data_IF_816616976220
#
_entry.id   IF_816616976220
#
_cell.length_a   1.000
_cell.length_b   1.000
_cell.length_c   1.000
_cell.angle_alpha   90.00
_cell.angle_beta   90.00
_cell.angle_gamma   90.00
#
_symmetry.space_group_name_H-M   'P 1'
#
loop_
_entity.id
_entity.type
_entity.pdbx_description
1 polymer ?
#
# COMPACT_ATOMS: atom_id res chain seq x y z
N UNK A 1 17.03 10.11 -20.12
CA UNK A 1 16.17 9.20 -20.50
C UNK A 1 16.40 8.31 -19.55
N UNK A 2 15.22 7.81 -18.77
CA UNK A 2 15.37 6.51 -18.53
C UNK A 2 13.87 5.72 -18.47
N UNK A 3 13.37 4.62 -18.82
CA UNK A 3 12.46 3.69 -18.78
C UNK A 3 12.56 2.25 -18.57
N UNK A 4 11.58 1.76 -17.64
CA UNK A 4 11.49 0.51 -16.98
C UNK A 4 10.28 0.39 -17.20
N UNK A 5 10.14 -1.24 -17.53
CA UNK A 5 8.82 -2.01 -18.07
C UNK A 5 9.39 -3.53 -16.88
N UNK A 6 8.02 -3.74 -16.21
CA UNK A 6 8.15 -4.85 -15.32
C UNK A 6 6.71 -5.49 -15.35
N UNK A 7 6.87 -6.90 -15.23
CA UNK A 7 5.73 -7.51 -15.27
C UNK A 7 6.01 -8.47 -14.39
N UNK A 8 4.97 -9.13 -13.69
CA UNK A 8 5.01 -10.80 -12.62
C UNK A 8 3.36 -11.44 -12.77
N UNK A 9 3.57 -12.53 -13.06
CA UNK A 9 2.57 -13.43 -12.37
C UNK A 9 2.61 -14.48 -12.01
N UNK A 10 1.35 -14.38 -10.89
CA UNK A 10 1.09 -15.82 -9.72
C UNK A 10 0.27 -16.57 -9.58
N UNK A 11 0.05 -17.52 -9.41
CA UNK A 11 -1.04 -18.75 -9.28
C UNK A 11 -1.04 -19.34 -8.33
N UNK A 12 -2.33 -19.12 -7.15
CA UNK A 12 -2.14 -20.40 -6.48
C UNK A 12 -3.25 -20.95 -6.17
N UNK A 13 -3.42 -22.29 -5.69
CA UNK A 13 -4.15 -23.45 -5.28
C UNK A 13 -4.04 -23.46 -3.87
N UNK A 14 -5.17 -23.72 -3.50
CA UNK A 14 -4.96 -24.98 -1.95
C UNK A 14 -6.47 -25.14 -1.66
N UNK A 15 -6.23 -26.28 -1.28
CA UNK A 15 -7.09 -27.16 0.03
C UNK A 15 -6.86 -27.28 1.29
N UNK A 16 -8.28 -27.37 1.99
CA UNK A 16 -8.67 -27.17 3.10
C UNK A 16 -9.39 -27.71 3.84
N UNK A 17 -9.82 -28.16 5.06
CA UNK A 17 -10.50 -28.71 5.92
C UNK A 17 -10.74 -27.88 7.21
N UNK A 18 -12.04 -27.67 7.77
CA UNK A 18 -12.49 -26.80 8.95
C UNK A 18 -13.51 -27.76 9.30
N UNK A 19 -12.88 -27.75 10.81
CA UNK A 19 -14.46 -28.63 11.71
C UNK A 19 -14.87 -27.78 12.51
N UNK A 20 -16.22 -27.06 12.67
CA UNK A 20 -16.16 -26.43 14.02
C UNK A 20 -17.22 -27.46 14.71
N UNK A 21 -16.84 -27.21 15.64
CA UNK A 21 -17.87 -27.47 16.83
C UNK A 21 -18.34 -26.22 17.76
N UNK A 22 -19.67 -26.25 18.25
CA UNK A 22 -20.58 -25.58 18.98
C UNK A 22 -20.77 -26.40 19.88
N UNK A 23 -20.18 -26.58 21.64
CA UNK A 23 -20.69 -26.66 22.17
C UNK A 23 -22.18 -26.76 23.10
N UNK A 24 -22.93 -26.33 22.85
CA UNK A 24 -24.24 -26.19 22.96
C UNK A 24 -25.23 -26.11 21.87
N UNK A 25 -25.55 -27.05 21.36
CA UNK A 25 -26.05 -27.53 20.69
C UNK A 25 -25.46 -28.32 19.09
N UNK A 26 -25.75 -29.41 19.01
CA UNK A 26 -25.58 -30.36 18.16
C UNK A 26 -25.00 -30.16 16.72
N UNK A 27 -25.03 -28.88 16.18
CA UNK A 27 -24.42 -28.04 15.38
C UNK A 27 -23.46 -28.60 14.78
N UNK A 28 -22.67 -29.48 14.42
CA UNK A 28 -21.34 -29.95 14.00
C UNK A 28 -21.48 -29.26 12.20
N UNK A 29 -20.64 -28.56 11.95
CA UNK A 29 -20.15 -28.57 10.91
C UNK A 29 -19.01 -28.87 10.29
N UNK A 30 -19.16 -29.69 9.25
CA UNK A 30 -17.50 -29.74 8.50
C UNK A 30 -17.27 -29.63 7.19
N UNK A 31 -16.70 -27.93 7.61
CA UNK A 31 -16.13 -27.47 6.05
C UNK A 31 -14.90 -27.87 5.09
N UNK A 32 -15.39 -28.28 4.07
CA UNK A 32 -14.04 -28.51 3.13
C UNK A 32 -13.51 -27.14 2.31
N UNK A 33 -13.02 -26.66 2.14
CA UNK A 33 -12.93 -25.49 1.39
C UNK A 33 -11.37 -25.93 0.42
N UNK A 34 -12.32 -25.24 -0.29
CA UNK A 34 -10.74 -25.36 -1.81
C UNK A 34 -10.73 -23.62 -2.14
N UNK A 35 -9.73 -23.32 -2.68
CA UNK A 35 -9.78 -21.84 -2.86
C UNK A 35 -8.32 -21.96 -4.35
N UNK A 36 -8.81 -20.98 -5.14
CA UNK A 36 -7.68 -20.77 -6.13
C UNK A 36 -7.74 -18.98 -6.77
N UNK A 37 -6.39 -18.84 -7.34
CA UNK A 37 -6.64 -17.55 -7.69
C UNK A 37 -5.01 -17.39 -8.65
N UNK A 38 -5.33 -16.41 -9.15
CA UNK A 38 -4.24 -15.95 -10.15
C UNK A 38 -4.07 -14.51 -9.71
N UNK A 39 -2.74 -13.65 -9.88
CA UNK A 39 -2.81 -12.43 -10.32
C UNK A 39 -1.25 -11.90 -11.10
N UNK A 40 -1.89 -10.99 -12.03
CA UNK A 40 -0.89 -10.26 -12.72
C UNK A 40 -0.62 -9.07 -12.72
N UNK A 41 0.59 -8.53 -12.38
CA UNK A 41 0.96 -7.22 -12.55
C UNK A 41 1.94 -6.75 -13.27
N UNK A 42 1.60 -5.62 -14.42
CA UNK A 42 2.56 -4.88 -15.60
C UNK A 42 2.70 -3.38 -14.74
N UNK A 43 3.88 -3.42 -14.80
CA UNK A 43 4.16 -1.66 -14.87
C UNK A 43 5.00 -1.27 -15.57
N UNK A 44 5.04 0.25 -15.60
CA UNK A 44 5.88 0.92 -16.63
C UNK A 44 6.26 2.20 -15.61
N UNK A 45 7.73 2.87 -15.78
CA UNK A 45 7.48 4.27 -15.84
C UNK A 45 8.91 4.78 -17.02
N UNK A 46 8.42 6.15 -16.97
CA UNK A 46 9.42 6.29 -17.66
C UNK A 46 9.74 8.29 -17.10
N UNK A 47 10.76 8.59 -16.76
CA UNK A 47 11.67 9.39 -16.66
C UNK A 47 12.14 10.75 -17.82
N UNK A 48 12.05 11.91 -17.66
CA UNK A 48 12.93 13.18 -18.32
C UNK A 48 14.14 14.10 -17.52
N UNK A 49 15.15 14.15 -17.33
CA UNK A 49 16.09 15.08 -16.89
C UNK A 49 15.99 15.87 -17.88
N UNK A 50 16.30 17.47 -17.00
CA UNK A 50 16.58 18.07 -17.72
C UNK A 50 17.68 19.00 -16.94
N UNK A 51 18.98 18.76 -17.54
CA UNK A 51 19.53 19.83 -16.87
C UNK A 51 19.63 21.61 -17.14
N UNK A 52 18.95 22.30 -15.84
CA UNK A 52 18.81 23.50 -15.76
C UNK A 52 20.39 24.32 -14.88
N UNK A 53 20.99 24.64 -15.94
CA UNK A 53 22.27 24.88 -15.52
C UNK A 53 23.35 24.03 -14.71
N UNK A 54 24.37 24.83 -14.50
CA UNK A 54 25.89 23.83 -13.84
C UNK A 54 25.34 22.52 -12.72
N UNK A 55 24.54 23.41 -12.04
CA UNK A 55 24.59 22.24 -10.33
C UNK A 55 22.86 22.08 -10.15
N UNK A 56 22.32 22.47 -10.49
CA UNK A 56 20.39 22.10 -10.96
C UNK A 56 19.56 21.39 -12.07
N UNK A 57 18.58 20.48 -12.34
CA UNK A 57 18.01 19.68 -12.98
C UNK A 57 16.86 19.61 -12.63
N UNK A 58 15.79 19.43 -13.71
CA UNK A 58 14.41 19.40 -13.19
C UNK A 58 14.48 17.87 -14.08
N UNK A 59 13.05 17.24 -12.91
CA UNK A 59 12.60 15.60 -13.84
C UNK A 59 11.36 15.84 -13.38
N UNK A 60 11.01 15.27 -14.84
CA UNK A 60 9.38 14.94 -15.04
C UNK A 60 9.42 13.38 -15.32
N UNK A 61 8.33 12.70 -14.44
CA UNK A 61 8.43 11.79 -14.24
C UNK A 61 6.61 11.12 -14.70
N UNK A 62 6.45 10.07 -15.35
CA UNK A 62 5.20 9.11 -15.37
C UNK A 62 5.10 7.78 -14.92
N UNK A 63 4.39 7.14 -14.80
CA UNK A 63 4.44 5.62 -13.76
C UNK A 63 2.98 5.23 -14.15
N UNK A 64 3.19 4.21 -14.64
CA UNK A 64 1.30 3.27 -14.56
C UNK A 64 1.81 1.73 -14.14
N UNK A 65 0.88 1.29 -13.42
CA UNK A 65 0.72 -0.17 -13.13
C UNK A 65 -0.39 -0.36 -13.02
N UNK A 66 -0.91 -1.85 -13.53
CA UNK A 66 -2.13 -2.30 -13.85
C UNK A 66 -1.67 -3.68 -13.07
N UNK A 67 -2.47 -3.71 -11.90
CA UNK A 67 -2.68 -5.04 -11.45
C UNK A 67 -3.80 -5.73 -11.15
N UNK A 68 -4.00 -6.85 -12.31
CA UNK A 68 -5.10 -7.78 -12.36
C UNK A 68 -4.99 -9.45 -11.46
N UNK A 69 -6.47 -9.19 -10.80
CA UNK A 69 -6.60 -10.52 -9.45
C UNK A 69 -7.32 -11.19 -9.72
N UNK A 70 -7.73 -12.67 -9.81
CA UNK A 70 -8.74 -13.41 -9.92
C UNK A 70 -9.22 -14.43 -8.58
N UNK A 71 -9.85 -14.24 -7.44
CA UNK A 71 -9.44 -14.70 -6.23
C UNK A 71 -10.74 -15.51 -6.02
N UNK A 72 -11.15 -16.85 -5.92
CA UNK A 72 -12.03 -17.99 -5.76
C UNK A 72 -11.89 -18.89 -4.42
N UNK A 73 -12.86 -18.87 -3.47
CA UNK A 73 -12.74 -19.83 -2.71
C UNK A 73 -14.53 -20.61 -2.89
N UNK A 74 -14.76 -21.32 -2.54
CA UNK A 74 -15.80 -22.26 -2.41
C UNK A 74 -15.98 -23.39 -0.82
N UNK A 75 -16.52 -23.05 -0.55
CA UNK A 75 -16.98 -24.18 0.98
C UNK A 75 -18.15 -25.00 1.52
N UNK A 76 -18.18 -25.88 1.63
CA UNK A 76 -18.85 -27.02 1.45
C UNK A 76 -18.97 -27.53 2.87
N UNK A 77 -19.98 -27.43 3.12
CA UNK A 77 -20.77 -28.70 4.23
C UNK A 77 -20.71 -30.14 3.58
N UNK A 78 -19.73 -30.76 4.45
CA UNK A 78 -19.70 -32.58 4.18
C UNK A 78 -20.77 -32.54 4.66
N UNK A 79 -22.00 -32.65 5.75
CA UNK A 79 -22.76 -32.95 6.19
C UNK A 79 -23.91 -32.90 5.81
N UNK A 80 -24.23 -31.69 5.35
CA UNK A 80 -25.58 -30.80 4.57
C UNK A 80 -24.94 -31.25 3.45
N UNK A 81 -24.20 -31.19 2.59
CA UNK A 81 -23.62 -31.05 1.42
C UNK A 81 -24.05 -29.42 0.59
N UNK A 82 -24.15 -28.84 1.17
CA UNK A 82 -24.99 -27.27 1.22
C UNK A 82 -23.49 -26.21 1.29
N UNK A 83 -23.33 -25.08 0.77
CA UNK A 83 -23.02 -24.96 -0.07
C UNK A 83 -22.73 -23.36 1.09
N UNK A 84 -21.79 -23.27 2.23
CA UNK A 84 -21.70 -22.18 2.80
C UNK A 84 -21.06 -20.66 1.72
N UNK A 85 -22.40 -19.98 2.29
CA UNK A 85 -22.10 -18.67 1.56
C UNK A 85 -22.18 -17.89 1.88
N UNK A 86 -21.08 -17.65 3.38
CA UNK A 86 -20.77 -16.87 4.05
C UNK A 86 -18.89 -17.35 4.32
N UNK A 87 -18.36 -18.38 3.77
CA UNK A 87 -17.34 -18.90 3.21
C UNK A 87 -17.12 -19.09 2.21
N UNK A 88 -17.48 -18.67 1.02
CA UNK A 88 -17.78 -19.24 -0.37
C UNK A 88 -17.62 -16.96 -0.91
N UNK A 89 -16.57 -17.61 -2.08
CA UNK A 89 -16.54 -16.01 -2.62
C UNK A 89 -16.10 -16.51 -3.89
N UNK A 90 -16.00 -15.20 -5.12
CA UNK A 90 -15.71 -15.61 -6.31
C UNK A 90 -15.73 -14.13 -6.83
N UNK A 91 -14.79 -13.29 -6.69
CA UNK A 91 -14.15 -11.99 -7.32
C UNK A 91 -13.10 -11.85 -8.25
N UNK A 92 -13.32 -10.60 -9.29
CA UNK A 92 -12.01 -10.23 -10.04
C UNK A 92 -11.85 -8.77 -9.69
N UNK A 93 -10.53 -8.47 -9.40
CA UNK A 93 -9.74 -7.03 -8.98
C UNK A 93 -9.19 -6.62 -10.06
N UNK A 94 -9.29 -5.38 -10.56
CA UNK A 94 -8.45 -4.36 -11.30
C UNK A 94 -8.15 -3.48 -10.67
N UNK A 95 -6.75 -3.36 -10.56
CA UNK A 95 -6.41 -2.06 -10.08
C UNK A 95 -5.44 -1.58 -10.60
N UNK A 96 -5.42 -0.01 -10.99
CA UNK A 96 -4.84 1.11 -11.71
C UNK A 96 -4.59 1.79 -10.86
N UNK A 97 -2.81 2.07 -11.25
CA UNK A 97 -2.55 3.29 -10.46
C UNK A 97 -1.69 4.07 -11.70
N UNK A 98 -1.85 5.21 -11.85
CA UNK A 98 -0.98 6.51 -12.51
C UNK A 98 -0.41 7.07 -11.59
N UNK A 99 1.00 7.65 -11.70
CA UNK A 99 1.90 8.42 -11.22
C UNK A 99 2.20 9.77 -12.00
N UNK A 100 2.35 10.89 -11.61
CA UNK A 100 3.08 12.08 -12.82
C UNK A 100 3.76 13.19 -11.63
N UNK A 101 5.04 12.98 -11.46
CA UNK A 101 5.72 13.76 -10.59
C UNK A 101 6.40 14.68 -11.74
N UNK A 102 7.12 15.56 -10.72
CA UNK A 102 7.92 16.99 -11.08
C UNK A 102 8.99 16.96 -9.97
N UNK A 103 10.07 16.95 -10.63
CA UNK A 103 11.12 16.85 -9.67
C UNK A 103 12.16 18.14 -10.01
N UNK A 104 12.62 18.57 -8.72
CA UNK A 104 13.79 19.58 -8.75
C UNK A 104 15.07 19.79 -8.15
N UNK A 105 16.37 19.55 -8.48
CA UNK A 105 17.46 18.91 -8.29
C UNK A 105 18.44 19.90 -7.77
N UNK A 106 19.22 20.23 -6.99
CA UNK A 106 20.05 20.87 -6.81
C UNK A 106 21.98 20.78 -5.92
N UNK A 107 22.08 20.44 -7.13
CA UNK A 107 23.50 19.72 -6.28
C UNK A 107 24.65 21.14 -6.01
N UNK A 108 25.49 20.92 -5.19
CA UNK A 108 26.11 21.93 -4.84
C UNK A 108 27.58 21.15 -4.14
N UNK A 109 28.94 21.70 -3.73
CA UNK A 109 29.95 20.94 -2.69
C UNK A 109 29.49 20.86 -1.41
N UNK A 110 28.24 21.75 -0.91
CA UNK A 110 28.24 22.03 0.54
C UNK A 110 26.74 21.97 0.88
N UNK A 111 25.63 21.97 -0.13
CA UNK A 111 24.27 21.65 -0.39
C UNK A 111 23.64 20.65 -1.21
N UNK A 112 23.09 19.89 -1.22
CA UNK A 112 22.31 19.15 -1.85
C UNK A 112 20.64 19.34 -1.64
N UNK A 113 19.83 19.91 -2.21
CA UNK A 113 18.31 19.70 -2.23
C UNK A 113 17.72 19.19 -3.38
N UNK A 114 16.79 18.66 -2.94
CA UNK A 114 15.71 17.34 -3.49
C UNK A 114 14.14 17.61 -3.54
N UNK A 115 13.36 18.36 -4.49
CA UNK A 115 12.29 18.59 -4.24
C UNK A 115 11.29 17.99 -5.22
N UNK A 116 10.28 16.79 -4.56
CA UNK A 116 9.46 16.28 -5.54
C UNK A 116 8.26 16.67 -5.39
N UNK A 117 7.10 16.84 -6.17
CA UNK A 117 5.89 16.77 -6.20
C UNK A 117 5.13 15.74 -7.26
N UNK A 118 4.54 14.45 -6.67
CA UNK A 118 3.73 13.65 -7.16
C UNK A 118 2.49 13.28 -6.86
N UNK A 119 2.12 13.42 -7.91
CA UNK A 119 0.24 13.17 -8.40
C UNK A 119 -0.25 11.38 -8.07
N UNK A 120 -1.02 10.73 -7.66
CA UNK A 120 -1.11 9.64 -7.88
C UNK A 120 -3.13 9.64 -7.88
N UNK A 121 -3.12 9.04 -9.04
CA UNK A 121 -4.56 8.68 -9.08
C UNK A 121 -4.89 6.52 -9.33
N UNK A 122 -5.27 6.59 -8.19
CA UNK A 122 -5.76 5.05 -8.15
C UNK A 122 -6.92 4.19 -8.32
N UNK A 123 -7.09 3.40 -9.11
CA UNK A 123 -9.00 3.26 -9.49
C UNK A 123 -8.92 1.42 -8.90
N UNK A 124 -9.60 1.74 -8.42
CA UNK A 124 -10.13 -0.34 -8.69
C UNK A 124 -11.14 -0.06 -8.85
N UNK A 125 -11.44 -1.29 -9.49
CA UNK A 125 -13.12 -1.79 -9.91
C UNK A 125 -12.65 -3.43 -9.08
N UNK A 126 -13.94 -3.70 -8.69
CA UNK A 126 -14.11 -5.08 -8.03
C UNK A 126 -15.26 -5.86 -8.46
N UNK A 127 -15.17 -6.81 -9.58
CA UNK A 127 -16.48 -7.58 -9.99
C UNK A 127 -16.69 -8.84 -8.84
N UNK A 128 -17.69 -8.70 -8.14
CA UNK A 128 -18.01 -9.80 -7.41
C UNK A 128 -19.13 -10.72 -7.86
N UNK A 129 -18.98 -12.19 -8.35
CA UNK A 129 -19.90 -12.93 -8.84
C UNK A 129 -20.46 -14.14 -8.09
N UNK A 130 -20.29 -14.08 -6.74
CA UNK A 130 -20.95 -14.82 -5.70
C UNK A 130 -20.50 -14.47 -4.03
N UNK A 131 -21.06 -14.49 -3.32
CA UNK A 131 -22.36 -14.91 -3.00
C UNK A 131 -23.51 -13.70 -4.03
N UNK A 132 -23.50 -13.17 -4.26
CA UNK A 132 -23.77 -11.85 -4.78
C UNK A 132 -23.38 -11.04 -5.62
N UNK A 133 -23.96 -10.70 -7.18
CA UNK A 133 -23.60 -10.14 -7.63
C UNK A 133 -23.45 -8.55 -7.17
N UNK A 134 -22.31 -8.08 -7.45
CA UNK A 134 -21.90 -6.87 -7.21
C UNK A 134 -20.34 -6.18 -7.64
N UNK A 135 -20.74 -4.41 -8.27
CA UNK A 135 -19.65 -4.11 -8.90
C UNK A 135 -19.41 -3.11 -8.07
N UNK A 136 -17.60 -2.76 -7.42
CA UNK A 136 -17.24 -1.89 -6.68
C UNK A 136 -16.43 -0.79 -7.45
N UNK A 137 -16.37 0.31 -7.54
CA UNK A 137 -15.74 1.19 -8.35
C UNK A 137 -15.05 2.30 -7.81
N UNK A 138 -14.11 2.46 -6.85
CA UNK A 138 -13.20 3.74 -6.59
C UNK A 138 -12.21 4.21 -7.08
N UNK A 139 -12.50 5.28 -6.95
CA UNK A 139 -11.54 6.53 -7.48
C UNK A 139 -10.45 7.41 -6.61
N UNK A 140 -9.10 6.89 -5.88
CA UNK A 140 -8.29 7.77 -4.67
C UNK A 140 -7.46 8.54 -6.00
N UNK A 141 -7.08 9.70 -5.36
CA UNK A 141 -6.50 10.40 -5.75
C UNK A 141 -5.36 11.10 -4.62
N UNK A 142 -3.88 11.37 -4.39
CA UNK A 142 -3.43 12.03 -3.43
C UNK A 142 -2.26 12.81 -4.16
N UNK A 143 -2.20 13.75 -3.52
CA UNK A 143 -0.25 14.53 -3.30
C UNK A 143 0.82 13.76 -2.68
N UNK A 144 2.25 13.54 -3.50
CA UNK A 144 2.84 12.93 -2.50
C UNK A 144 4.50 13.72 -2.63
N UNK A 145 4.20 14.66 -1.83
CA UNK A 145 4.95 16.14 -1.62
C UNK A 145 6.96 14.82 -1.35
N UNK A 146 7.82 15.12 -1.43
CA UNK A 146 8.88 15.04 -0.83
C UNK A 146 10.52 16.00 -1.04
N UNK A 147 10.73 16.36 -0.38
CA UNK A 147 12.27 17.24 0.28
C UNK A 147 12.72 16.73 0.89
N UNK A 148 14.28 16.65 0.64
CA UNK A 148 15.63 16.16 0.96
C UNK A 148 16.54 16.93 0.96
N UNK A 149 17.29 18.00 1.92
CA UNK A 149 18.33 18.59 2.18
C UNK A 149 19.02 18.10 2.95
N UNK A 150 20.17 18.69 2.10
CA UNK A 150 21.54 17.98 3.29
C UNK A 150 22.39 19.28 2.93
N UNK A 151 23.01 19.51 4.16
CA UNK A 151 24.05 20.70 4.10
C UNK A 151 25.19 20.50 4.72
N UNK A 152 26.09 20.83 4.61
CA UNK A 152 27.69 20.50 4.78
C UNK A 152 28.26 21.60 5.56
N UNK A 153 28.38 22.20 6.34
CA UNK A 153 28.89 22.98 7.04
C UNK A 153 30.35 22.76 7.66
N UNK A 154 31.31 23.20 6.16
CA UNK A 154 33.20 22.76 6.83
C UNK A 154 32.54 21.53 6.40
N UNK A 155 34.08 20.57 6.77
CA UNK A 155 33.98 19.40 6.55
C UNK A 155 33.58 18.09 7.68
N UNK A 156 32.95 19.20 8.57
CA UNK A 156 32.55 18.20 10.48
C UNK A 156 31.75 17.79 10.46
N UNK A 157 30.43 19.07 10.17
CA UNK A 157 29.10 18.86 10.26
C UNK A 157 28.58 18.77 9.20
N UNK A 158 27.00 18.12 9.74
CA UNK A 158 26.24 18.13 8.66
C UNK A 158 24.83 17.61 9.49
N UNK A 159 24.15 18.81 8.06
CA UNK A 159 22.93 18.62 8.63
C UNK A 159 21.80 17.85 7.78
N UNK A 160 20.61 17.15 7.83
CA UNK A 160 19.87 16.76 7.05
C UNK A 160 18.14 16.92 7.51
N UNK A 161 17.52 17.52 6.29
CA UNK A 161 16.12 17.26 6.48
C UNK A 161 15.73 16.73 6.25
N UNK A 162 14.91 15.55 5.89
CA UNK A 162 13.85 14.97 5.02
C UNK A 162 12.19 15.10 5.30
N UNK A 163 11.47 15.27 4.36
CA UNK A 163 10.07 15.39 4.10
C UNK A 163 9.49 14.20 3.22
N UNK A 164 8.35 13.81 3.94
CA UNK A 164 7.79 13.10 3.00
C UNK A 164 5.76 13.21 2.95
N UNK A 165 5.24 13.26 2.20
CA UNK A 165 3.47 13.13 2.52
C UNK A 165 3.61 11.62 1.36
N UNK A 166 2.50 10.65 2.23
CA UNK A 166 2.08 9.43 1.16
C UNK A 166 0.84 9.16 1.69
N UNK A 167 -0.02 8.91 0.42
CA UNK A 167 -1.18 8.09 1.13
C UNK A 167 -1.28 6.41 1.14
N UNK A 168 -2.31 5.79 2.04
CA UNK A 168 -2.55 4.86 1.79
C UNK A 168 -3.83 4.45 1.66
N UNK A 169 -4.64 3.94 0.73
CA UNK A 169 -5.42 3.80 -0.30
C UNK A 169 -5.89 2.17 1.32
N UNK A 170 -7.80 1.83 1.83
CA UNK A 170 -7.78 0.81 2.09
C UNK A 170 -7.47 -0.30 1.42
N UNK A 171 -7.57 -1.76 2.16
CA UNK A 171 -7.84 -2.48 1.57
C UNK A 171 -9.27 -2.89 0.77
N UNK A 172 -9.01 -4.03 -0.46
CA UNK A 172 -10.69 -4.71 -0.14
C UNK A 172 -11.38 -4.97 1.29
N UNK A 173 -10.65 -5.98 1.87
CA UNK A 173 -11.02 -6.31 3.08
C UNK A 173 -11.88 -5.07 4.07
N UNK A 174 -11.01 -4.10 4.53
CA UNK A 174 -11.46 -3.18 5.04
C UNK A 174 -12.65 -2.91 3.90
N UNK A 175 -12.48 -2.61 3.05
CA UNK A 175 -14.02 -1.98 2.39
C UNK A 175 -15.20 -2.37 2.06
N UNK A 176 -14.86 -3.75 2.56
CA UNK A 176 -16.23 -4.73 2.26
C UNK A 176 -16.92 -4.82 3.65
N UNK A 177 -18.15 -4.46 3.27
CA UNK A 177 -19.55 -4.03 4.46
C UNK A 177 -20.00 -5.70 5.19
N UNK A 178 -19.74 -6.19 4.32
CA UNK A 178 -19.97 -7.95 4.89
C UNK A 178 -19.27 -8.71 6.32
N UNK A 179 -19.81 -8.97 7.33
CA UNK A 179 -18.84 -9.60 7.86
C UNK A 179 -18.05 -10.91 7.34
N UNK A 180 -16.83 -10.74 7.79
CA UNK A 180 -16.14 -12.23 8.02
C UNK A 180 -16.30 -13.12 8.89
N UNK A 181 -17.04 -14.05 8.42
CA UNK A 181 -17.24 -15.06 10.10
C UNK A 181 -16.14 -16.66 9.66
N UNK A 182 -15.46 -16.70 8.80
CA UNK A 182 -14.70 -17.70 8.40
C UNK A 182 -14.03 -17.86 10.03
N UNK A 183 -13.93 -16.85 10.78
CA UNK A 183 -13.42 -17.04 12.45
C UNK A 183 -14.69 -16.66 13.24
N UNK A 184 -16.06 -17.69 14.22
CA UNK A 184 -16.76 -17.35 14.64
C UNK A 184 -16.49 -16.47 16.09
N UNK A 185 -15.18 -16.92 16.22
CA UNK A 185 -14.72 -16.01 17.48
C UNK A 185 -13.80 -14.78 17.02
N UNK A 186 -14.01 -14.93 15.65
CA UNK A 186 -13.48 -12.55 15.84
C UNK A 186 -13.83 -13.14 14.38
N UNK A 187 -15.01 -11.81 14.49
CA UNK A 187 -16.18 -11.50 13.59
C UNK A 187 -14.99 -10.38 12.67
N UNK A 188 -14.46 -10.23 11.80
CA UNK A 188 -14.11 -9.25 11.36
C UNK A 188 -15.08 -8.72 9.90
N UNK A 189 -15.22 -7.01 10.17
CA UNK A 189 -16.02 -6.55 9.03
C UNK A 189 -15.51 -5.17 8.81
N UNK A 190 -15.47 -4.46 7.66
CA UNK A 190 -14.49 -3.57 6.77
C UNK A 190 -15.98 -2.46 6.67
N UNK A 191 -16.08 -1.11 6.10
CA UNK A 191 -16.70 -0.42 6.25
C UNK A 191 -16.20 0.28 4.79
N UNK A 192 -17.29 0.27 4.00
CA UNK A 192 -17.58 1.15 2.80
C UNK A 192 -16.79 2.26 2.52
N UNK A 193 -17.27 2.76 3.26
CA UNK A 193 -16.83 4.49 3.05
C UNK A 193 -15.54 4.78 3.93
N UNK A 194 -14.43 4.10 3.59
CA UNK A 194 -12.87 4.49 4.30
C UNK A 194 -12.83 5.08 2.72
N UNK A 195 -12.00 6.42 3.90
CA UNK A 195 -11.08 6.87 2.88
C UNK A 195 -9.39 6.24 3.13
N UNK A 196 -8.79 7.28 1.89
CA UNK A 196 -7.09 6.80 2.03
C UNK A 196 -6.79 7.76 3.48
N UNK A 197 -6.16 7.00 4.14
CA UNK A 197 -4.92 7.54 5.08
C UNK A 197 -3.91 8.39 4.41
N UNK A 198 -3.50 9.69 5.36
CA UNK A 198 -2.56 10.00 4.85
C UNK A 198 -1.52 10.70 5.57
N UNK A 199 0.25 9.67 5.42
CA UNK A 199 1.08 10.06 6.29
C UNK A 199 1.78 11.12 5.89
N UNK A 200 2.42 12.20 7.39
CA UNK A 200 3.46 13.05 7.07
C UNK A 200 4.44 12.42 7.95
N UNK A 201 6.05 12.05 7.44
CA UNK A 201 6.84 11.94 7.81
C UNK A 201 7.80 12.67 7.77
N UNK A 202 8.79 13.18 9.02
CA UNK A 202 8.95 14.60 8.95
C UNK A 202 10.73 13.46 9.66
N UNK A 203 11.62 14.24 9.01
CA UNK A 203 12.85 13.75 9.78
C UNK A 203 14.07 14.69 9.89
N UNK A 204 14.90 15.41 10.76
CA UNK A 204 15.97 16.30 11.41
C UNK A 204 17.19 15.24 11.72
N UNK A 205 18.28 15.46 11.37
CA UNK A 205 19.88 14.90 11.50
C UNK A 205 20.77 15.88 11.67
N UNK A 206 21.57 16.21 12.78
CA UNK A 206 22.78 16.88 12.99
C UNK A 206 23.56 16.12 13.60
N UNK A 207 24.86 15.66 12.98
CA UNK A 207 26.14 15.35 13.03
C UNK A 207 27.31 16.24 13.06
N UNK A 208 27.98 15.95 13.86
CA UNK A 208 29.48 16.52 13.86
C UNK A 208 30.67 15.78 14.57
N UNK A 209 31.52 16.10 13.51
CA UNK A 209 33.33 14.89 13.85
C UNK A 209 34.15 15.91 14.30
N UNK A 210 34.80 16.10 15.33
CA UNK A 210 35.74 16.52 15.63
C UNK A 210 37.14 15.28 15.33
N UNK A 211 37.72 15.75 14.40
CA UNK A 211 38.72 14.62 13.66
C UNK A 211 39.97 14.83 15.01
N UNK A 212 40.12 16.00 15.05
CA UNK A 212 41.54 16.11 16.26
C UNK A 212 41.29 15.36 17.36
N UNK A 213 39.91 15.70 18.21
CA UNK A 213 39.62 14.87 19.27
C UNK A 213 39.30 13.63 19.10
N UNK A 214 38.78 13.23 17.98
CA UNK A 214 38.18 11.62 17.89
C UNK A 214 36.68 11.83 18.06
N UNK A 215 36.21 12.75 18.49
CA UNK A 215 34.89 13.10 18.92
C UNK A 215 33.62 13.04 18.28
N UNK A 216 32.95 12.37 18.01
CA UNK A 216 31.28 12.33 16.93
C UNK A 216 30.12 12.56 17.87
N UNK A 217 29.66 13.78 17.91
CA UNK A 217 28.07 14.20 18.72
C UNK A 217 26.73 14.16 17.31
N UNK A 218 25.28 12.88 17.32
CA UNK A 218 25.07 12.59 16.51
C UNK A 218 23.52 13.17 17.06
N UNK A 219 22.60 14.14 16.10
CA UNK A 219 21.20 13.88 16.98
C UNK A 219 20.16 13.88 15.71
N UNK A 220 18.97 12.77 15.86
CA UNK A 220 18.39 12.45 15.25
C UNK A 220 16.89 12.46 15.90
N UNK A 221 15.66 13.21 15.03
CA UNK A 221 14.65 13.50 15.57
C UNK A 221 13.74 13.16 14.27
N UNK A 222 12.59 12.37 14.56
CA UNK A 222 11.46 11.79 13.72
C UNK A 222 10.32 12.01 14.08
N UNK A 223 9.45 12.21 13.35
CA UNK A 223 7.91 12.69 13.31
C UNK A 223 7.44 11.89 12.11
N UNK A 224 5.92 11.29 12.68
CA UNK A 224 5.10 10.36 11.83
C UNK A 224 3.66 11.12 12.69
N UNK A 225 2.97 12.28 11.35
CA UNK A 225 1.82 12.61 11.59
C UNK A 225 0.78 11.44 10.92
N UNK A 226 0.12 10.76 11.25
CA UNK A 226 -1.37 10.16 10.14
C UNK A 226 -2.29 10.64 10.05
N UNK A 227 -3.34 11.25 8.99
CA UNK A 227 -4.64 11.72 9.04
C UNK A 227 -5.36 10.61 8.58
N UNK A 228 -6.38 10.36 9.32
CA UNK A 228 -7.37 9.38 8.97
C UNK A 228 -6.94 8.14 8.98
N UNK A 229 -6.51 7.54 9.94
CA UNK A 229 -5.94 6.18 10.40
C UNK A 229 -6.68 5.29 10.41
N UNK A 230 -6.38 4.31 9.45
CA UNK A 230 -7.36 3.17 8.99
C UNK A 230 -7.19 1.80 10.39
N UNK A 231 -7.80 1.82 11.86
CA UNK A 231 -7.80 1.33 12.37
C UNK A 231 -8.79 -0.11 12.74
N UNK A 232 -8.69 -1.12 13.40
CA UNK A 232 -9.77 -1.85 13.40
C UNK A 232 -10.22 -1.62 15.03
N UNK A 233 -11.54 -2.42 14.97
CA UNK A 233 -11.95 -2.08 16.31
C UNK A 233 -12.67 -3.15 16.60
N UNK A 234 -11.94 -3.74 17.65
CA UNK A 234 -12.64 -5.20 18.78
C UNK A 234 -13.49 -4.64 19.22
N UNK A 235 -14.61 -5.24 19.61
CA UNK A 235 -15.61 -5.80 20.29
C UNK A 235 -15.37 -7.23 20.80
N UNK A 236 -15.97 -7.19 22.35
CA UNK A 236 -15.90 -8.47 23.05
C UNK A 236 -17.28 -8.03 23.92
#
# INVERSE_FOLDING_TARGET
>A
IHMNVQGSTSRDDASGWRIDSLSTDNDRTFLETTAGGWSRSLGGNFSYTEPVGEKSSVTAGYGISVDNSHSKRMAVDRFTGLIDTTSTYDYTRNYTTQTAELGFNRYSQTCYLFVRMGYQSARQNRDETFPETHDDRRTFRSLQPSLSFHYSIGQTRNLYFNYSGSARQPSVEQLRAELDTRNRLSLTGGTPDLRQSYTHSVSLGYYHTDTKSSRSVGFNLSADLTVRDIATRQRF
#
